data_IF_711702696444
#
_entry.id   IF_711702696444
#
_cell.length_a   1.000
_cell.length_b   1.000
_cell.length_c   1.000
_cell.angle_alpha   90.00
_cell.angle_beta   90.00
_cell.angle_gamma   90.00
#
_symmetry.space_group_name_H-M   'P 1'
#
loop_
_entity.id
_entity.type
_entity.pdbx_description
1 polymer ?
#
# COMPACT_ATOMS: atom_id res chain seq x y z
N UNK A 1 -8.35 -74.33 -43.04
CA UNK A 1 -7.78 -74.26 -41.59
C UNK A 1 -6.72 -73.21 -41.47
N UNK A 2 -5.48 -73.12 -41.88
CA UNK A 2 -4.31 -72.50 -41.77
C UNK A 2 -3.78 -70.96 -42.19
N UNK A 3 -4.98 -70.91 -43.71
CA UNK A 3 -5.18 -69.65 -43.95
C UNK A 3 -6.15 -68.20 -43.40
N UNK A 4 -7.08 -69.23 -43.18
CA UNK A 4 -8.32 -68.73 -42.48
C UNK A 4 -7.75 -68.09 -40.70
N UNK A 5 -6.59 -68.87 -40.21
CA UNK A 5 -6.20 -68.66 -38.92
C UNK A 5 -4.98 -67.56 -39.18
N UNK A 6 -4.52 -67.32 -40.33
CA UNK A 6 -3.41 -66.29 -40.82
C UNK A 6 -4.33 -65.10 -40.77
N UNK A 7 -5.00 -64.99 -41.36
CA UNK A 7 -6.18 -63.94 -42.11
C UNK A 7 -6.70 -63.36 -40.89
N UNK A 8 -7.21 -63.98 -39.61
CA UNK A 8 -7.73 -63.65 -38.50
C UNK A 8 -6.48 -62.76 -37.68
N UNK A 9 -5.40 -63.57 -37.38
CA UNK A 9 -4.46 -62.78 -37.05
C UNK A 9 -3.78 -61.29 -37.07
N UNK A 10 -3.71 -61.82 -38.36
CA UNK A 10 -3.67 -60.49 -39.15
C UNK A 10 -4.72 -59.48 -38.75
N UNK A 11 -5.42 -59.12 -38.94
CA UNK A 11 -6.65 -58.64 -38.89
C UNK A 11 -7.25 -58.08 -37.35
N UNK A 12 -6.67 -58.77 -36.34
CA UNK A 12 -6.32 -58.60 -34.83
C UNK A 12 -5.01 -57.77 -34.98
N UNK A 13 -4.27 -57.96 -35.85
CA UNK A 13 -2.94 -56.97 -34.88
C UNK A 13 -2.97 -55.58 -35.54
N UNK A 14 -3.93 -55.64 -36.76
CA UNK A 14 -4.23 -54.67 -37.62
C UNK A 14 -5.25 -53.53 -36.63
N UNK A 15 -5.75 -53.99 -35.87
CA UNK A 15 -6.99 -53.51 -34.76
C UNK A 15 -6.35 -53.05 -34.05
N UNK A 16 -5.48 -53.65 -33.80
CA UNK A 16 -4.72 -53.38 -32.62
C UNK A 16 -3.93 -51.93 -33.17
N UNK A 17 -2.83 -52.05 -33.74
CA UNK A 17 -2.68 -51.00 -34.38
C UNK A 17 -2.77 -50.09 -34.36
N UNK A 18 -4.08 -50.05 -34.84
CA UNK A 18 -5.37 -48.74 -35.41
C UNK A 18 -5.62 -48.34 -33.74
N UNK A 19 -6.42 -48.99 -32.79
CA UNK A 19 -6.37 -48.41 -31.53
C UNK A 19 -4.92 -48.16 -30.97
N UNK A 20 -4.02 -48.23 -30.44
CA UNK A 20 -2.78 -47.65 -30.13
C UNK A 20 -2.30 -46.58 -31.14
N UNK A 21 -3.12 -46.50 -31.92
CA UNK A 21 -2.51 -45.33 -32.58
C UNK A 21 -3.25 -44.06 -32.49
N UNK A 22 -4.72 -44.81 -32.59
CA UNK A 22 -5.70 -43.65 -32.15
C UNK A 22 -5.73 -43.21 -30.58
N UNK A 23 -5.43 -44.04 -30.23
CA UNK A 23 -5.24 -43.43 -28.34
C UNK A 23 -4.01 -42.48 -28.46
N UNK A 24 -3.10 -42.97 -29.12
CA UNK A 24 -1.43 -42.16 -29.18
C UNK A 24 -2.00 -40.42 -29.60
N UNK A 25 -2.98 -40.60 -30.61
CA UNK A 25 -2.99 -39.39 -31.26
C UNK A 25 -4.14 -38.46 -30.72
N UNK A 26 -5.27 -38.72 -29.98
CA UNK A 26 -5.88 -38.62 -28.31
C UNK A 26 -4.96 -37.95 -27.88
N UNK A 27 -4.00 -38.70 -26.70
CA UNK A 27 -3.32 -38.40 -25.92
C UNK A 27 -2.25 -37.28 -26.28
N UNK A 28 -1.48 -37.19 -27.62
CA UNK A 28 -0.61 -36.21 -28.32
C UNK A 28 -1.20 -35.28 -28.68
N UNK A 29 -2.34 -34.65 -29.31
CA UNK A 29 -3.17 -34.14 -30.42
C UNK A 29 -3.90 -33.55 -29.49
N UNK A 30 -5.19 -34.06 -28.78
CA UNK A 30 -6.28 -33.40 -28.27
C UNK A 30 -6.27 -33.38 -27.01
N UNK A 31 -5.47 -33.79 -26.46
CA UNK A 31 -4.83 -33.17 -24.59
C UNK A 31 -4.30 -32.22 -24.53
N UNK A 32 -5.13 -31.18 -23.99
CA UNK A 32 -4.33 -29.66 -23.75
C UNK A 32 -3.20 -29.95 -22.45
N UNK A 33 -2.12 -29.65 -22.94
CA UNK A 33 -1.04 -29.25 -22.20
C UNK A 33 0.37 -28.13 -22.73
N UNK A 34 0.45 -27.58 -21.50
CA UNK A 34 1.53 -26.33 -21.97
C UNK A 34 3.19 -26.68 -21.31
N UNK A 35 4.21 -26.04 -21.99
CA UNK A 35 5.65 -26.01 -22.04
C UNK A 35 5.87 -24.77 -21.14
N UNK A 36 4.56 -23.22 -21.15
CA UNK A 36 4.92 -22.00 -20.58
C UNK A 36 3.97 -21.95 -20.17
N UNK A 37 4.34 -22.53 -18.63
CA UNK A 37 3.60 -22.32 -17.55
C UNK A 37 4.40 -21.65 -16.48
N UNK A 38 3.85 -20.33 -16.15
CA UNK A 38 4.41 -19.22 -15.33
C UNK A 38 3.68 -19.21 -14.16
N UNK A 39 4.39 -19.03 -12.93
CA UNK A 39 3.47 -18.55 -11.65
C UNK A 39 4.40 -17.17 -11.68
N UNK A 40 2.89 -16.17 -11.19
CA UNK A 40 3.15 -14.94 -10.53
C UNK A 40 2.26 -14.46 -9.61
N UNK A 41 3.04 -13.13 -9.17
CA UNK A 41 2.14 -12.82 -7.84
C UNK A 41 2.31 -11.08 -8.06
N UNK A 42 1.33 -10.58 -7.36
CA UNK A 42 1.61 -8.89 -7.15
C UNK A 42 2.36 -8.73 -6.42
N UNK A 43 3.56 -7.45 -7.09
CA UNK A 43 4.77 -6.76 -6.43
C UNK A 43 3.98 -5.73 -6.21
N UNK A 44 4.31 -5.43 -4.95
CA UNK A 44 3.71 -4.33 -4.19
C UNK A 44 5.47 -3.24 -4.37
N UNK A 45 5.88 -2.40 -4.91
CA UNK A 45 6.73 -1.27 -4.97
C UNK A 45 6.72 -0.64 -3.62
N UNK A 46 7.78 -0.78 -2.28
CA UNK A 46 7.72 0.32 -1.43
C UNK A 46 8.96 1.63 -1.83
N UNK A 47 8.25 2.45 -1.34
CA UNK A 47 8.91 3.40 -1.62
C UNK A 47 8.52 4.78 -0.27
N UNK A 48 9.45 5.44 -0.37
CA UNK A 48 9.67 6.45 1.07
C UNK A 48 8.26 7.48 1.00
N UNK A 49 7.17 7.77 1.65
CA UNK A 49 6.10 9.04 1.54
C UNK A 49 6.88 10.64 2.36
N UNK A 50 7.88 9.94 2.61
CA UNK A 50 9.00 11.77 3.13
C UNK A 50 10.68 11.26 3.22
N UNK A 51 11.05 12.16 3.19
CA UNK A 51 12.66 11.98 2.60
C UNK A 51 13.32 12.20 3.35
N UNK A 52 14.42 11.84 3.56
CA UNK A 52 15.41 11.94 4.78
C UNK A 52 16.61 10.36 4.90
N UNK A 53 17.91 10.67 5.75
CA UNK A 53 18.15 9.71 5.79
C UNK A 53 18.07 8.34 6.35
N UNK A 54 18.33 6.96 5.29
CA UNK A 54 17.71 6.37 6.31
C UNK A 54 18.52 5.58 7.54
N UNK A 55 17.76 5.38 8.61
CA UNK A 55 18.68 5.25 10.12
C UNK A 55 19.06 3.63 10.20
N UNK A 56 17.36 3.14 9.98
CA UNK A 56 17.79 1.36 9.96
C UNK A 56 16.78 0.96 8.83
N UNK A 57 16.80 -0.27 8.94
CA UNK A 57 16.42 -1.37 7.72
C UNK A 57 16.42 -2.85 8.42
N UNK A 58 15.32 -3.25 9.37
CA UNK A 58 15.39 -4.43 10.12
C UNK A 58 15.25 -5.76 9.34
N UNK A 59 14.88 -5.73 7.66
CA UNK A 59 14.62 -6.67 7.12
C UNK A 59 15.77 -6.79 6.22
N UNK A 60 15.62 -8.36 5.68
CA UNK A 60 16.57 -8.81 4.66
C UNK A 60 15.84 -9.07 2.97
N UNK A 61 16.47 -9.51 2.23
CA UNK A 61 16.32 -9.60 0.97
C UNK A 61 15.40 -11.33 1.17
N UNK A 62 14.08 -11.56 0.53
CA UNK A 62 13.37 -12.90 0.90
C UNK A 62 13.04 -13.20 2.26
N UNK A 63 12.78 -12.20 2.95
CA UNK A 63 12.60 -12.11 4.64
C UNK A 63 11.19 -12.45 4.39
N UNK A 64 10.11 -13.18 4.76
CA UNK A 64 8.78 -13.10 5.41
C UNK A 64 8.39 -11.90 6.19
N UNK A 65 7.55 -10.93 5.91
CA UNK A 65 7.17 -10.15 6.47
C UNK A 65 5.39 -10.07 6.85
N UNK A 66 5.27 -9.31 7.96
CA UNK A 66 3.76 -9.13 7.70
C UNK A 66 3.15 -8.16 7.76
N UNK A 67 1.53 -7.11 7.52
CA UNK A 67 1.35 -6.69 6.98
C UNK A 67 1.40 -5.34 8.66
N UNK A 68 1.91 -4.11 8.28
CA UNK A 68 3.25 -3.51 9.24
C UNK A 68 3.62 -3.77 10.01
N UNK A 69 4.76 -4.80 9.34
CA UNK A 69 5.75 -4.62 10.14
C UNK A 69 6.62 -3.50 9.66
N UNK A 70 7.77 -3.34 10.27
CA UNK A 70 8.86 -2.29 10.01
C UNK A 70 9.42 -2.48 9.19
N UNK A 71 10.02 -2.17 7.64
CA UNK A 71 10.50 -2.15 6.41
C UNK A 71 11.88 -1.65 6.43
N UNK A 72 12.00 -0.34 6.78
CA UNK A 72 12.77 0.88 6.92
C UNK A 72 12.53 2.18 7.60
N UNK A 73 13.42 2.16 8.43
CA UNK A 73 13.00 3.95 9.31
C UNK A 73 14.28 5.02 8.40
N UNK A 74 13.29 6.60 8.22
CA UNK A 74 14.13 6.94 7.99
C UNK A 74 14.15 8.24 9.47
N UNK A 75 15.18 8.78 9.34
CA UNK A 75 15.61 9.87 10.61
C UNK A 75 14.33 10.75 10.80
N UNK A 76 13.46 10.30 12.05
CA UNK A 76 12.22 10.89 12.56
C UNK A 76 12.58 12.72 13.15
N UNK A 77 13.82 12.66 13.60
CA UNK A 77 14.12 13.68 14.29
C UNK A 77 13.44 15.25 14.01
N UNK A 78 14.17 15.52 12.59
CA UNK A 78 13.91 16.72 11.55
C UNK A 78 12.01 16.51 11.86
N UNK A 79 11.09 15.35 12.04
CA UNK A 79 9.91 15.52 12.20
C UNK A 79 9.15 15.55 13.43
N UNK A 80 10.10 15.07 14.58
CA UNK A 80 9.87 15.46 15.95
C UNK A 80 9.27 17.13 16.36
N UNK A 81 10.84 17.52 15.71
CA UNK A 81 11.25 18.92 16.00
C UNK A 81 9.60 19.62 15.37
N UNK A 82 9.75 19.12 13.76
CA UNK A 82 7.86 19.72 13.64
C UNK A 82 6.80 19.80 14.15
N UNK A 83 6.43 18.25 14.90
CA UNK A 83 5.32 18.33 15.29
C UNK A 83 5.64 19.22 17.02
N UNK A 84 6.54 19.10 17.64
CA UNK A 84 6.85 20.30 18.78
C UNK A 84 6.59 21.74 18.62
N UNK A 85 7.05 22.26 17.45
CA UNK A 85 6.79 23.97 16.31
C UNK A 85 5.11 23.71 16.74
N UNK A 86 4.36 22.80 15.88
CA UNK A 86 3.11 23.01 15.94
C UNK A 86 1.94 22.64 16.72
N UNK A 87 2.79 21.47 17.90
CA UNK A 87 1.76 21.56 19.35
C UNK A 87 2.24 22.81 19.65
N UNK A 88 3.45 23.41 19.72
CA UNK A 88 2.83 24.96 20.20
C UNK A 88 2.80 25.80 19.74
N UNK A 89 2.43 25.85 18.54
CA UNK A 89 1.62 27.09 17.57
C UNK A 89 -0.02 26.63 18.01
N UNK A 90 -0.19 25.18 18.45
CA UNK A 90 -1.44 24.97 19.08
C UNK A 90 -2.30 25.16 20.18
N UNK A 91 -1.38 25.35 21.11
CA UNK A 91 -1.28 26.09 22.33
C UNK A 91 -1.54 27.15 22.38
N UNK A 92 -0.76 28.09 21.47
CA UNK A 92 -0.90 29.79 21.21
C UNK A 92 -2.34 30.37 20.64
N UNK A 93 -2.60 29.34 19.80
CA UNK A 93 -3.88 29.74 19.13
C UNK A 93 -4.88 29.75 19.85
N UNK A 94 -4.91 28.82 20.74
CA UNK A 94 -5.92 27.89 21.46
C UNK A 94 -6.15 28.77 23.09
N UNK A 95 -4.90 29.64 23.06
CA UNK A 95 -5.08 30.35 24.45
C UNK A 95 -5.86 31.80 23.86
N UNK A 96 -5.34 32.06 22.52
CA UNK A 96 -6.01 33.66 21.75
C UNK A 96 -7.34 33.61 21.92
N UNK A 97 -7.82 32.26 21.45
CA UNK A 97 -9.30 31.69 20.27
C UNK A 97 -9.74 31.89 21.65
N UNK A 98 -9.74 31.60 23.39
CA UNK A 98 -10.07 31.43 24.24
C UNK A 98 -10.48 33.05 25.13
N UNK A 99 -9.59 33.45 24.89
CA UNK A 99 -9.23 34.77 25.63
C UNK A 99 -10.01 35.73 24.57
N UNK A 100 -10.42 35.68 23.40
CA UNK A 100 -11.75 36.13 22.46
C UNK A 100 -12.86 35.84 22.40
N UNK A 101 -12.75 34.62 22.32
CA UNK A 101 -13.98 34.15 23.03
C UNK A 101 -14.94 34.37 24.85
N UNK A 102 -14.17 34.64 25.30
CA UNK A 102 -14.57 35.25 26.97
C UNK A 102 -14.65 36.67 26.86
N UNK A 103 -13.84 37.09 25.89
CA UNK A 103 -13.76 39.01 26.00
C UNK A 103 -15.56 39.08 24.76
N UNK A 104 -15.81 38.59 24.20
CA UNK A 104 -17.07 38.49 22.80
C UNK A 104 -18.31 37.76 24.31
N UNK A 105 -18.20 36.77 24.27
CA UNK A 105 -19.09 36.76 25.79
C UNK A 105 -19.53 37.75 26.77
N UNK A 106 -18.33 38.59 27.48
CA UNK A 106 -18.35 39.39 28.32
C UNK A 106 -19.28 40.45 27.77
N UNK A 107 -19.24 40.82 26.44
CA UNK A 107 -19.70 42.47 25.73
C UNK A 107 -21.05 41.93 24.98
N UNK A 108 -21.35 40.91 24.91
CA UNK A 108 -22.83 39.98 24.68
C UNK A 108 -23.85 40.11 25.91
N UNK A 109 -23.03 40.25 27.42
CA UNK A 109 -23.54 40.27 28.80
C UNK A 109 -23.86 41.53 28.64
N UNK A 110 -23.56 42.59 28.27
CA UNK A 110 -23.60 44.15 28.58
C UNK A 110 -24.80 45.04 28.05
N UNK A 111 -25.34 45.21 29.03
CA UNK A 111 -26.88 46.03 28.47
C UNK A 111 -26.57 46.71 26.89
N UNK A 112 -27.49 47.04 26.01
CA UNK A 112 -27.50 47.86 24.63
C UNK A 112 -27.19 49.16 25.09
N UNK A 113 -27.45 49.79 26.09
CA UNK A 113 -27.13 51.26 26.51
C UNK A 113 -25.24 51.82 26.88
N UNK A 114 -24.85 50.21 27.23
CA UNK A 114 -23.46 50.76 27.81
C UNK A 114 -22.29 50.29 26.66
N UNK A 115 -23.08 49.19 25.56
CA UNK A 115 -22.15 49.01 24.44
C UNK A 115 -23.13 48.78 23.17
N UNK A 116 -22.84 49.24 21.81
CA UNK A 116 -23.29 49.64 20.77
C UNK A 116 -23.33 47.81 19.94
N UNK A 117 -24.04 47.59 19.20
CA UNK A 117 -24.17 46.47 18.88
C UNK A 117 -23.12 46.34 17.45
N UNK A 118 -22.70 47.09 17.13
CA UNK A 118 -21.14 46.94 16.61
C UNK A 118 -20.12 46.38 17.12
N UNK A 119 -19.75 46.83 18.25
CA UNK A 119 -18.80 46.48 19.07
C UNK A 119 -19.47 44.91 19.58
N UNK A 120 -20.43 44.34 19.83
CA UNK A 120 -20.81 42.64 19.74
C UNK A 120 -20.48 42.35 18.73
N UNK A 121 -20.77 42.77 17.80
CA UNK A 121 -20.56 41.53 16.45
C UNK A 121 -19.30 41.80 16.28
N UNK A 122 -18.39 42.63 16.01
CA UNK A 122 -17.18 42.68 16.26
C UNK A 122 -16.36 41.76 16.58
N UNK A 123 -16.77 41.69 17.98
CA UNK A 123 -16.10 40.96 19.28
C UNK A 123 -16.35 39.63 18.87
N UNK A 124 -17.45 39.00 18.29
CA UNK A 124 -17.55 37.96 17.93
C UNK A 124 -17.51 37.19 17.20
N UNK A 125 -16.95 38.32 15.60
CA UNK A 125 -16.40 38.03 14.16
C UNK A 125 -14.77 38.13 14.96
N UNK A 126 -13.98 38.61 15.93
CA UNK A 126 -13.09 38.33 16.14
C UNK A 126 -12.69 36.91 16.88
N UNK A 127 -13.09 36.85 17.54
CA UNK A 127 -13.61 35.28 18.47
C UNK A 127 -13.77 33.91 17.30
N UNK A 128 -14.71 34.08 16.13
CA UNK A 128 -14.96 33.37 15.19
C UNK A 128 -13.32 33.47 14.00
N UNK A 129 -12.87 34.20 13.79
CA UNK A 129 -11.84 34.17 13.15
C UNK A 129 -10.43 33.96 13.75
N UNK A 130 -10.50 33.46 15.35
CA UNK A 130 -9.58 33.36 16.49
C UNK A 130 -9.68 31.77 16.36
N UNK A 131 -11.17 31.35 16.20
CA UNK A 131 -11.44 29.97 16.06
C UNK A 131 -10.84 28.97 14.69
N UNK A 132 -10.97 29.82 13.73
CA UNK A 132 -10.64 29.40 12.74
C UNK A 132 -9.00 29.39 12.65
N UNK A 133 -8.00 30.27 13.09
CA UNK A 133 -7.16 30.45 13.36
C UNK A 133 -6.44 28.90 14.30
N UNK A 134 -6.94 28.86 15.67
CA UNK A 134 -7.34 27.70 15.85
C UNK A 134 -7.10 26.47 15.31
N UNK A 135 -8.64 26.40 14.68
CA UNK A 135 -8.36 24.92 13.74
C UNK A 135 -7.55 24.81 12.41
N UNK A 136 -6.92 25.66 11.98
CA UNK A 136 -5.89 25.85 11.37
C UNK A 136 -5.03 25.09 11.74
N UNK A 137 -3.73 25.58 12.93
CA UNK A 137 -3.46 25.38 13.66
C UNK A 137 -3.45 24.12 14.08
N UNK A 138 -3.90 23.28 14.22
CA UNK A 138 -4.75 21.68 14.46
C UNK A 138 -4.53 21.09 13.35
N UNK A 139 -4.94 21.47 11.99
CA UNK A 139 -4.61 20.89 11.04
C UNK A 139 -3.21 20.77 10.45
N UNK A 140 -2.48 21.73 10.90
CA UNK A 140 -0.86 21.87 10.44
C UNK A 140 -0.39 20.29 11.44
N UNK A 141 -0.84 20.41 12.94
CA UNK A 141 -0.08 19.87 13.89
C UNK A 141 -0.62 17.92 13.18
N UNK A 142 -2.01 17.76 12.37
CA UNK A 142 -2.23 16.53 12.37
C UNK A 142 -1.07 16.42 10.81
N UNK A 143 -1.14 17.39 9.91
CA UNK A 143 0.09 17.42 8.91
C UNK A 143 1.46 16.90 9.41
N UNK A 144 1.73 17.76 10.54
CA UNK A 144 2.70 17.15 11.34
C UNK A 144 3.11 15.91 11.39
N UNK A 145 2.65 14.92 12.28
CA UNK A 145 2.06 13.75 13.46
C UNK A 145 2.09 12.65 11.97
N UNK A 146 1.26 13.08 10.76
CA UNK A 146 1.44 12.32 9.57
C UNK A 146 2.92 12.15 9.08
N UNK A 147 3.38 12.74 8.80
CA UNK A 147 4.72 13.37 8.13
C UNK A 147 5.81 12.53 9.02
N UNK A 148 5.43 12.20 10.52
CA UNK A 148 6.21 11.53 11.43
C UNK A 148 5.92 10.63 11.44
N UNK A 149 4.44 10.45 11.14
CA UNK A 149 4.87 8.69 11.55
C UNK A 149 5.32 7.78 10.10
N UNK A 150 5.22 8.83 8.93
CA UNK A 150 5.66 8.39 7.57
C UNK A 150 7.20 7.84 7.39
N UNK A 151 7.93 8.43 8.67
CA UNK A 151 9.21 8.14 8.83
C UNK A 151 9.70 6.70 8.84
N UNK A 152 8.50 5.85 9.21
CA UNK A 152 8.34 4.53 9.44
C UNK A 152 7.74 3.95 8.75
N UNK A 153 8.24 3.10 7.41
CA UNK A 153 8.18 2.49 6.38
C UNK A 153 7.59 1.16 6.30
N UNK A 154 6.26 0.31 6.51
CA UNK A 154 5.75 -0.44 6.83
C UNK A 154 5.10 -1.39 5.53
N UNK A 155 5.58 -2.87 5.59
CA UNK A 155 4.74 -3.26 4.99
C UNK A 155 3.22 -2.83 4.69
N UNK A 156 2.66 -3.06 3.60
CA UNK A 156 0.86 -2.70 3.20
C UNK A 156 0.19 -4.63 3.21
N UNK A 157 1.36 -5.34 2.94
CA UNK A 157 0.74 -6.67 3.13
C UNK A 157 1.28 -7.64 3.25
N UNK A 158 1.23 -9.02 3.49
CA UNK A 158 2.00 -10.34 3.99
C UNK A 158 2.34 -10.96 2.88
N UNK A 159 3.87 -10.52 2.90
CA UNK A 159 4.58 -11.58 1.52
C UNK A 159 6.02 -11.77 2.09
N UNK A 160 6.35 -11.94 0.83
CA UNK A 160 8.53 -11.80 1.02
C UNK A 160 8.78 -10.30 0.22
N UNK A 161 10.03 -9.80 1.27
CA UNK A 161 10.45 -8.70 0.41
C UNK A 161 11.51 -9.00 -0.50
N UNK A 162 11.85 -8.70 -1.48
CA UNK A 162 12.25 -8.73 -2.48
C UNK A 162 13.06 -7.19 -3.06
N UNK A 163 14.00 -7.02 -3.76
CA UNK A 163 14.88 -5.68 -4.59
C UNK A 163 15.38 -4.97 -3.21
N UNK A 164 15.58 -5.66 -2.38
CA UNK A 164 15.90 -4.71 -1.31
C UNK A 164 17.61 -4.16 -1.75
N UNK A 165 17.22 -2.62 -2.12
CA UNK A 165 18.32 -1.98 -2.60
C UNK A 165 18.40 -0.54 -1.83
N UNK A 166 18.77 -0.81 -0.24
CA UNK A 166 18.62 0.08 0.30
C UNK A 166 19.33 -0.06 1.68
N UNK A 167 20.76 0.66 1.85
CA UNK A 167 20.79 0.60 3.26
C UNK A 167 20.75 1.28 4.41
N UNK A 168 21.68 1.72 5.70
CA UNK A 168 21.39 2.56 6.51
C UNK A 168 22.73 3.36 6.12
N UNK A 169 22.35 4.31 5.92
CA UNK A 169 22.97 5.84 5.71
C UNK A 169 22.69 6.27 3.89
N UNK A 170 21.79 5.52 3.56
CA UNK A 170 21.28 6.21 2.29
C UNK A 170 20.25 6.98 2.14
N UNK A 171 19.69 7.82 1.80
CA UNK A 171 18.99 8.95 1.55
C UNK A 171 18.12 8.29 0.82
N UNK A 172 16.81 8.57 1.13
CA UNK A 172 15.30 8.38 0.77
C UNK A 172 14.22 9.62 0.07
N UNK A 173 14.38 9.26 -1.32
CA UNK A 173 13.36 10.17 -1.85
C UNK A 173 12.01 9.41 -1.67
N UNK A 174 10.87 11.14 -1.98
CA UNK A 174 9.29 10.31 -2.24
C UNK A 174 9.29 9.68 -3.35
N UNK A 175 8.44 8.89 -3.53
CA UNK A 175 8.20 7.99 -4.15
C UNK A 175 9.27 7.14 -5.00
N UNK A 176 10.66 7.12 -4.80
CA UNK A 176 10.85 6.13 -5.05
C UNK A 176 11.67 5.06 -4.33
N UNK A 177 11.19 3.89 -5.25
CA UNK A 177 10.73 2.61 -5.10
C UNK A 177 12.22 2.13 -4.44
N UNK A 178 12.63 1.57 -3.05
CA UNK A 178 13.97 1.05 -1.96
C UNK A 178 14.03 -0.32 -2.45
N UNK A 179 12.65 -0.95 -2.06
CA UNK A 179 12.68 -2.58 -2.07
C UNK A 179 11.06 -3.03 -2.54
N UNK A 180 10.77 -4.23 -2.70
CA UNK A 180 9.35 -4.82 -2.84
C UNK A 180 8.92 -5.89 -2.34
N UNK A 181 7.77 -6.13 -1.94
CA UNK A 181 7.14 -7.28 -1.19
C UNK A 181 6.30 -7.81 -2.13
N UNK A 182 6.29 -8.98 -2.39
CA UNK A 182 5.64 -10.14 -2.94
C UNK A 182 4.67 -10.61 -2.04
N UNK A 183 3.05 -10.34 -2.51
CA UNK A 183 2.02 -10.74 -1.78
C UNK A 183 1.91 -12.24 -1.76
N UNK A 184 1.87 -12.74 -0.44
CA UNK A 184 1.81 -14.07 -0.22
C UNK A 184 0.26 -14.65 -0.75
N UNK A 185 -0.20 -13.92 -1.05
CA UNK A 185 -1.77 -14.48 -1.29
C UNK A 185 -2.29 -14.03 -2.44
N UNK A 186 -1.61 -13.66 -3.33
CA UNK A 186 -1.99 -13.23 -4.89
C UNK A 186 -1.05 -14.32 -5.58
N UNK A 187 -0.50 -15.39 -4.92
CA UNK A 187 -0.12 -16.39 -6.73
C UNK A 187 -0.97 -16.91 -7.42
N UNK A 188 -1.05 -16.64 -8.79
CA UNK A 188 -2.15 -17.37 -9.53
C UNK A 188 -0.96 -18.22 -10.91
N UNK A 189 -1.40 -19.23 -11.35
CA UNK A 189 -0.41 -20.04 -12.82
C UNK A 189 -1.39 -19.70 -13.98
N UNK A 190 -0.53 -18.94 -15.12
CA UNK A 190 -0.76 -18.73 -16.11
C UNK A 190 -0.32 -20.14 -17.00
N UNK A 191 -0.84 -20.56 -18.16
CA UNK A 191 -0.08 -21.36 -19.31
C UNK A 191 -0.67 -20.30 -20.77
N UNK A 192 0.14 -20.91 -21.25
CA UNK A 192 -0.02 -21.30 -23.14
C UNK A 192 -0.21 -21.97 -23.43
N UNK A 193 -1.30 -22.20 -23.95
CA UNK A 193 -1.49 -23.62 -24.41
C UNK A 193 -1.89 -22.94 -26.32
N UNK A 194 -1.18 -24.16 -27.05
CA UNK A 194 -1.59 -23.58 -28.56
C UNK A 194 -3.42 -24.04 -28.76
N UNK A 195 -3.75 -22.88 -29.62
CA UNK A 195 -5.11 -22.78 -30.03
C UNK A 195 -5.80 -23.89 -30.52
N UNK A 196 -5.12 -25.14 -31.27
CA UNK A 196 -5.69 -26.42 -31.55
C UNK A 196 -5.89 -27.65 -30.48
N UNK A 197 -5.25 -27.04 -29.91
CA UNK A 197 -5.55 -28.20 -28.36
C UNK A 197 -6.61 -27.66 -27.40
N UNK A 198 -7.13 -26.19 -27.31
CA UNK A 198 -8.51 -26.04 -26.66
C UNK A 198 -9.58 -26.42 -26.96
N UNK A 199 -10.86 -27.18 -26.28
CA UNK A 199 -11.69 -27.48 -26.76
C UNK A 199 -12.82 -26.86 -26.87
#
# INVERSE_FOLDING_TARGET
MKKFFSLLATLLVLALAIWIGRTLWVHYMQTPWTRDGRVRADIINVAADVTGEVVDVPVRDNQLVKKGDLLMQIDPEHYRIAVKQAQSLVASRKATWEMRKVNAHRRADLDALVISRENRDDASNIADSALADYQHALAQLEAAELNLKRTQVVAAVDGYVTNLNVHRGDYARIGEAKMAVVDMNSFWVYGFFEETKLP
#
